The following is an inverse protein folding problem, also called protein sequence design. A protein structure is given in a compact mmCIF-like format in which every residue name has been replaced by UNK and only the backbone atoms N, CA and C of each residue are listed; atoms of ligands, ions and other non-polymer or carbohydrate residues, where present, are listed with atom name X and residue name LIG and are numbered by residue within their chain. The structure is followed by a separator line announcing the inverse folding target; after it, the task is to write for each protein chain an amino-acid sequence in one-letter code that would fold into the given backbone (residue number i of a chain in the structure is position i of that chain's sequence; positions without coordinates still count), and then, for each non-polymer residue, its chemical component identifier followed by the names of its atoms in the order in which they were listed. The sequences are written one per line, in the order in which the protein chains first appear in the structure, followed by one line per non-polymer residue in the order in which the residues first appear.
data_IF_789027017113
#
_entry.id   IF_789027017113
#
_cell.length_a   1.000
_cell.length_b   1.000
_cell.length_c   1.000
_cell.angle_alpha   90.00
_cell.angle_beta   90.00
_cell.angle_gamma   90.00
#
_symmetry.space_group_name_H-M   'P 1'
#
loop_
_entity.id
_entity.type
_entity.pdbx_description
1 polymer ?
#
# COMPACT_ATOMS: atom_id res chain seq x y z
N UNK A 1 16.67 -21.57 -9.39
CA UNK A 1 15.81 -22.73 -8.38
C UNK A 1 15.13 -23.40 -9.67
N UNK A 2 14.84 -24.29 -9.27
CA UNK A 2 13.69 -25.47 -10.29
C UNK A 2 12.30 -25.55 -9.61
N UNK A 3 11.68 -25.09 -10.17
CA UNK A 3 10.12 -25.15 -9.66
C UNK A 3 10.30 -26.97 -9.73
N UNK A 4 9.24 -27.01 -8.27
CA UNK A 4 8.46 -28.28 -7.79
C UNK A 4 7.60 -28.88 -8.77
N UNK A 5 7.12 -28.09 -9.28
CA UNK A 5 6.32 -28.47 -10.93
C UNK A 5 6.44 -28.54 -12.13
N UNK A 6 7.90 -28.37 -12.52
CA UNK A 6 9.05 -28.65 -13.63
C UNK A 6 7.81 -30.13 -14.08
N UNK A 7 7.73 -31.20 -13.81
CA UNK A 7 7.63 -32.86 -14.31
C UNK A 7 6.14 -32.45 -14.82
N UNK A 8 5.72 -30.98 -14.14
CA UNK A 8 3.87 -30.65 -15.01
C UNK A 8 4.17 -29.89 -15.91
N UNK A 9 5.15 -29.03 -16.56
CA UNK A 9 5.30 -28.15 -17.73
C UNK A 9 5.60 -26.22 -16.61
N UNK A 10 6.26 -26.43 -15.34
CA UNK A 10 6.58 -25.46 -15.06
C UNK A 10 7.95 -24.60 -15.13
N UNK A 11 8.67 -24.99 -16.35
CA UNK A 11 10.21 -24.72 -16.49
C UNK A 11 10.85 -23.37 -16.31
N UNK A 12 10.09 -22.46 -15.46
CA UNK A 12 10.67 -21.23 -15.06
C UNK A 12 11.27 -21.13 -14.69
N UNK A 13 12.80 -20.53 -14.80
CA UNK A 13 13.95 -20.10 -13.78
C UNK A 13 13.69 -19.35 -13.35
N UNK A 14 13.69 -19.15 -11.64
CA UNK A 14 13.59 -18.33 -11.37
C UNK A 14 14.65 -18.05 -9.36
N UNK A 15 15.39 -16.82 -9.23
CA UNK A 15 15.80 -16.52 -8.48
C UNK A 15 14.92 -16.15 -7.10
N UNK A 16 15.84 -16.51 -6.27
CA UNK A 16 14.96 -16.88 -4.70
C UNK A 16 14.39 -15.31 -4.53
N UNK A 17 15.03 -14.22 -4.78
CA UNK A 17 14.55 -12.72 -4.60
C UNK A 17 12.94 -12.65 -5.18
N UNK A 18 12.88 -13.44 -6.15
CA UNK A 18 11.21 -13.36 -7.38
C UNK A 18 10.60 -14.40 -7.61
N UNK A 19 10.02 -15.26 -5.78
CA UNK A 19 9.63 -16.54 -5.98
C UNK A 19 8.43 -15.86 -5.89
N UNK A 20 8.23 -15.26 -5.28
CA UNK A 20 6.59 -14.46 -5.08
C UNK A 20 5.76 -13.99 -6.12
N UNK A 21 6.53 -13.51 -7.99
CA UNK A 21 6.38 -13.43 -8.99
C UNK A 21 6.20 -14.87 -9.69
N UNK A 22 6.92 -15.60 -9.08
CA UNK A 22 7.41 -16.93 -10.02
C UNK A 22 5.68 -17.99 -9.74
N UNK A 23 5.48 -18.08 -8.84
CA UNK A 23 4.10 -18.22 -7.85
C UNK A 23 2.55 -17.88 -8.60
N UNK A 24 2.89 -16.55 -8.87
CA UNK A 24 1.73 -15.69 -9.63
C UNK A 24 2.05 -16.15 -10.63
N UNK A 25 2.86 -16.80 -11.47
CA UNK A 25 2.94 -16.97 -13.19
C UNK A 25 1.91 -17.91 -13.63
N UNK A 26 1.26 -17.39 -14.76
CA UNK A 26 0.43 -18.57 -15.47
C UNK A 26 1.21 -19.62 -15.91
N UNK A 27 2.27 -19.88 -15.83
CA UNK A 27 2.65 -21.17 -16.33
C UNK A 27 2.74 -22.13 -15.12
N UNK A 28 3.27 -21.40 -13.85
CA UNK A 28 3.46 -21.91 -12.72
C UNK A 28 1.62 -22.80 -12.12
N UNK A 29 0.62 -21.90 -12.54
CA UNK A 29 -0.55 -21.87 -12.35
C UNK A 29 -1.12 -23.25 -13.07
N UNK A 30 -0.46 -22.94 -14.63
CA UNK A 30 -1.08 -24.17 -15.65
C UNK A 30 -0.81 -25.67 -14.96
N UNK A 31 0.37 -25.51 -14.72
CA UNK A 31 1.26 -26.55 -14.34
C UNK A 31 0.63 -27.22 -12.94
N UNK A 32 0.43 -26.27 -12.33
CA UNK A 32 -0.84 -26.67 -10.63
C UNK A 32 -1.90 -27.21 -11.20
N UNK A 33 -2.63 -26.71 -11.95
CA UNK A 33 -3.65 -27.59 -12.68
C UNK A 33 -3.29 -28.92 -13.19
N UNK A 34 -2.61 -28.88 -14.31
CA UNK A 34 -1.88 -30.03 -14.11
C UNK A 34 -2.03 -31.20 -13.47
N UNK A 35 -0.84 -31.21 -12.72
CA UNK A 35 -0.76 -31.91 -11.47
C UNK A 35 -2.01 -32.30 -10.77
N UNK A 36 -2.84 -31.44 -10.39
CA UNK A 36 -4.24 -31.74 -9.60
C UNK A 36 -5.13 -32.63 -10.51
N UNK A 37 -4.69 -32.18 -11.71
CA UNK A 37 -5.94 -33.17 -12.61
C UNK A 37 -4.91 -34.91 -13.44
N UNK A 38 -3.72 -34.92 -12.98
CA UNK A 38 -3.43 -35.76 -13.27
C UNK A 38 -3.79 -36.49 -11.86
N UNK A 39 -3.34 -36.05 -11.27
CA UNK A 39 -3.49 -36.92 -9.69
C UNK A 39 -4.70 -36.93 -9.32
N UNK A 40 -5.69 -36.52 -9.91
CA UNK A 40 -6.95 -37.22 -9.35
C UNK A 40 -7.66 -38.20 -10.98
N UNK A 41 -6.90 -38.19 -11.99
CA UNK A 41 -7.67 -38.97 -12.98
C UNK A 41 -6.69 -40.45 -12.34
N UNK A 42 -5.48 -40.48 -12.15
CA UNK A 42 -5.03 -41.29 -11.49
C UNK A 42 -5.55 -42.52 -10.18
N UNK A 43 -6.29 -41.62 -9.58
CA UNK A 43 -7.00 -41.84 -7.84
C UNK A 43 -8.14 -42.55 -8.91
N UNK A 44 -8.69 -41.70 -9.68
CA UNK A 44 -10.51 -42.57 -10.47
C UNK A 44 -9.75 -43.92 -11.01
N UNK A 45 -8.93 -43.87 -11.78
CA UNK A 45 -8.66 -45.01 -12.66
C UNK A 45 -7.83 -46.07 -11.25
N UNK A 46 -7.04 -46.10 -10.79
CA UNK A 46 -6.90 -47.44 -9.74
C UNK A 46 -7.85 -47.91 -8.70
N UNK A 47 -9.08 -46.91 -9.27
CA UNK A 47 -10.37 -47.49 -8.08
C UNK A 47 -11.29 -48.19 -9.52
N UNK A 48 -10.77 -48.18 -10.24
CA UNK A 48 -11.62 -48.77 -11.40
C UNK A 48 -10.97 -50.11 -12.20
N UNK A 49 -9.82 -50.26 -11.84
CA UNK A 49 -8.85 -51.53 -12.11
C UNK A 49 -8.98 -52.33 -11.10
N UNK A 50 -9.03 -52.32 -9.52
CA UNK A 50 -10.11 -52.91 -8.42
C UNK A 50 -11.14 -53.10 -8.97
N UNK A 51 -11.94 -52.42 -8.93
CA UNK A 51 -13.67 -53.25 -9.46
C UNK A 51 -13.80 -54.04 -10.84
N UNK A 52 -12.82 -53.97 -11.79
CA UNK A 52 -12.91 -54.84 -12.75
C UNK A 52 -12.15 -56.32 -12.67
N UNK A 53 -11.77 -56.70 -11.29
CA UNK A 53 -11.43 -57.96 -11.16
C UNK A 53 -12.08 -58.63 -10.64
N UNK A 54 -13.54 -58.41 -10.16
CA UNK A 54 -14.43 -58.92 -9.39
C UNK A 54 -15.96 -59.41 -10.22
N UNK A 55 -15.49 -59.89 -11.47
CA UNK A 55 -16.78 -60.08 -12.17
C UNK A 55 -17.13 -62.09 -11.43
N UNK A 56 -18.55 -62.18 -11.39
CA UNK A 56 -18.86 -63.67 -10.91
C UNK A 56 -18.78 -63.55 -9.39
N UNK A 57 -19.98 -63.00 -8.52
CA UNK A 57 -21.12 -63.54 -8.04
C UNK A 57 -22.29 -62.31 -8.00
N UNK A 58 -23.11 -62.31 -8.61
CA UNK A 58 -24.17 -61.44 -8.70
C UNK A 58 -25.77 -61.97 -8.64
N UNK A 59 -26.06 -61.46 -7.36
CA UNK A 59 -27.58 -61.23 -6.89
C UNK A 59 -28.10 -61.13 -5.60
N UNK A 60 -27.47 -60.14 -4.82
CA UNK A 60 -27.69 -59.89 -3.62
C UNK A 60 -27.06 -58.74 -2.79
N UNK A 61 -26.01 -58.75 -3.49
CA UNK A 61 -24.97 -57.67 -2.71
C UNK A 61 -24.67 -56.57 -3.14
N UNK A 62 -25.24 -56.41 -4.86
CA UNK A 62 -25.44 -54.65 -5.28
C UNK A 62 -26.17 -53.59 -4.61
N UNK A 63 -27.21 -53.51 -4.51
CA UNK A 63 -27.98 -53.00 -3.82
C UNK A 63 -27.25 -52.27 -2.76
N UNK A 64 -26.87 -52.95 -1.76
CA UNK A 64 -26.49 -52.17 -0.54
C UNK A 64 -24.87 -51.49 -0.69
N UNK A 65 -24.21 -51.84 -1.83
CA UNK A 65 -22.93 -50.86 -1.95
C UNK A 65 -23.30 -49.99 -2.96
N UNK A 66 -24.27 -49.98 -4.08
CA UNK A 66 -24.72 -49.33 -5.01
C UNK A 66 -25.42 -48.02 -3.75
N UNK A 67 -25.94 -48.54 -3.03
CA UNK A 67 -26.75 -47.50 -1.97
C UNK A 67 -25.56 -47.00 -1.15
N UNK A 68 -24.35 -47.47 -0.58
CA UNK A 68 -23.31 -47.09 0.34
C UNK A 68 -22.43 -46.31 -0.71
N UNK A 69 -22.15 -46.39 -2.13
CA UNK A 69 -21.48 -45.35 -2.65
C UNK A 69 -22.14 -44.44 -3.15
N UNK A 70 -23.87 -44.24 -3.27
CA UNK A 70 -24.77 -43.02 -3.04
C UNK A 70 -24.69 -42.24 -1.96
N UNK A 71 -24.79 -42.81 -1.07
CA UNK A 71 -24.66 -41.94 0.40
C UNK A 71 -23.45 -41.57 0.55
N UNK A 72 -21.92 -42.21 0.16
CA UNK A 72 -20.47 -41.49 0.29
C UNK A 72 -20.34 -40.28 -0.62
N UNK A 73 -21.30 -40.00 -2.16
CA UNK A 73 -21.52 -38.97 -3.01
C UNK A 73 -22.38 -37.73 -2.65
N UNK A 74 -23.41 -38.09 -1.46
CA UNK A 74 -24.38 -37.08 -1.29
C UNK A 74 -23.45 -36.28 -0.12
N UNK A 75 -22.87 -36.80 1.04
CA UNK A 75 -21.94 -36.63 1.98
C UNK A 75 -20.90 -35.39 1.15
N UNK A 76 -20.28 -36.13 0.34
CA UNK A 76 -19.28 -35.35 -0.89
C UNK A 76 -19.85 -34.69 -1.25
N UNK A 77 -21.14 -34.44 -1.74
CA UNK A 77 -21.57 -33.24 -2.56
C UNK A 77 -21.76 -32.09 -1.36
N UNK A 78 -22.35 -32.61 -0.10
CA UNK A 78 -22.65 -31.59 0.52
C UNK A 78 -21.54 -31.14 1.26
N UNK A 79 -20.11 -31.65 1.35
CA UNK A 79 -19.06 -31.31 1.94
C UNK A 79 -18.61 -29.89 1.00
N UNK A 80 -18.35 -30.24 -0.36
CA UNK A 80 -18.09 -29.52 -1.30
C UNK A 80 -19.19 -28.44 -1.81
N UNK A 81 -20.27 -28.30 -1.51
CA UNK A 81 -21.55 -27.61 -1.38
C UNK A 81 -21.37 -26.44 -0.32
N UNK A 82 -20.87 -26.98 1.46
CA UNK A 82 -20.21 -26.41 2.44
C UNK A 82 -19.43 -25.71 1.75
N UNK A 83 -18.10 -26.10 1.38
CA UNK A 83 -17.03 -25.35 0.56
C UNK A 83 -17.14 -24.21 0.18
N UNK A 84 -18.23 -24.40 -1.09
CA UNK A 84 -18.39 -23.34 -2.13
C UNK A 84 -18.62 -22.41 -1.61
N UNK A 85 -19.96 -22.21 -0.31
CA UNK A 85 -20.70 -21.40 0.32
C UNK A 85 -19.48 -20.52 1.15
N UNK A 86 -18.49 -21.53 2.16
CA UNK A 86 -17.80 -20.30 2.71
C UNK A 86 -16.49 -19.64 2.09
N UNK A 87 -16.58 -20.40 0.52
CA UNK A 87 -15.55 -19.34 -0.22
C UNK A 87 -16.01 -18.61 -0.75
N UNK A 88 -17.45 -18.45 -0.50
CA UNK A 88 -18.56 -17.62 -1.73
C UNK A 88 -18.36 -15.83 -0.31
N UNK A 89 -18.72 -16.78 0.82
CA UNK A 89 -18.89 -15.69 1.91
C UNK A 89 -17.36 -15.17 2.05
N UNK A 90 -16.23 -15.38 2.10
CA UNK A 90 -14.46 -15.14 2.36
C UNK A 90 -14.67 -14.46 0.87
N UNK A 91 -15.23 -14.29 -0.39
CA UNK A 91 -14.65 -13.74 -1.41
C UNK A 91 -15.74 -12.25 -1.35
N UNK A 92 -16.92 -12.57 -0.37
CA UNK A 92 -17.99 -11.10 -0.57
C UNK A 92 -16.98 -10.42 0.73
N UNK A 93 -16.44 -10.72 1.91
CA UNK A 93 -15.54 -10.28 2.49
C UNK A 93 -14.53 -9.50 2.01
N UNK A 94 -13.54 -10.15 1.21
CA UNK A 94 -12.26 -9.85 0.97
C UNK A 94 -13.07 -8.50 -0.11
N UNK A 95 -14.03 -8.65 -1.08
CA UNK A 95 -14.50 -7.59 -1.82
C UNK A 95 -15.12 -6.29 -0.86
N UNK A 96 -15.76 -6.46 0.16
CA UNK A 96 -16.19 -5.45 1.35
C UNK A 96 -14.85 -4.66 1.76
N UNK A 97 -13.98 -5.78 1.98
CA UNK A 97 -12.44 -5.07 2.95
C UNK A 97 -11.47 -4.46 1.72
N UNK A 98 -11.95 -4.66 0.52
CA UNK A 98 -11.14 -3.89 -0.35
C UNK A 98 -11.78 -2.50 -1.11
N UNK A 99 -12.90 -2.23 -0.82
CA UNK A 99 -13.13 -1.33 -1.28
C UNK A 99 -13.78 -0.49 0.23
N UNK A 100 -13.39 -0.69 1.03
CA UNK A 100 -13.08 -0.16 2.27
C UNK A 100 -11.84 0.66 2.19
N UNK A 101 -10.49 -0.62 2.11
CA UNK A 101 -9.31 0.14 1.79
C UNK A 101 -8.89 0.89 0.69
N UNK A 102 -9.78 0.87 -0.08
CA UNK A 102 -9.61 1.72 -1.33
C UNK A 102 -10.40 3.39 -0.84
N UNK A 103 -11.43 3.57 -0.14
CA UNK A 103 -11.71 4.57 0.39
C UNK A 103 -10.96 5.45 1.15
N UNK A 104 -10.10 4.24 2.14
CA UNK A 104 -9.02 4.18 3.26
C UNK A 104 -7.80 5.39 2.59
N UNK A 105 -7.62 4.85 1.36
CA UNK A 105 -6.30 5.22 0.45
C UNK A 105 -6.51 6.69 -0.05
N UNK A 106 -7.99 6.45 -0.62
CA UNK A 106 -8.09 8.50 -1.11
C UNK A 106 -8.23 9.31 -0.65
N UNK A 107 -9.03 8.95 0.94
CA UNK A 107 -8.87 9.94 2.21
C UNK A 107 -7.64 10.03 2.39
N UNK A 108 -6.71 9.68 2.57
CA UNK A 108 -5.13 9.53 2.91
C UNK A 108 -4.49 10.71 1.74
N UNK A 109 -4.66 10.28 0.64
CA UNK A 109 -4.07 10.96 -0.86
C UNK A 109 -4.22 12.48 -0.22
N UNK A 110 -5.68 12.38 -0.15
CA UNK A 110 -6.05 13.98 -0.24
C UNK A 110 -5.81 14.47 0.89
N UNK A 111 -5.57 14.02 2.23
CA UNK A 111 -5.20 14.38 3.61
C UNK A 111 -3.63 15.08 3.14
N UNK A 112 -2.68 14.02 2.55
CA UNK A 112 -1.09 14.20 2.23
C UNK A 112 -0.99 15.25 0.94
N UNK A 113 -1.77 15.19 -0.04
CA UNK A 113 -2.10 16.93 -0.68
C UNK A 113 -2.15 17.97 -0.18
N UNK A 114 -3.38 17.93 1.43
CA UNK A 114 -3.34 19.18 1.84
C UNK A 114 -2.81 19.75 2.56
N UNK A 115 -1.94 18.54 3.47
CA UNK A 115 -0.28 18.85 3.97
C UNK A 115 0.75 19.73 2.85
N UNK A 116 0.43 19.19 1.85
CA UNK A 116 1.55 19.31 1.18
C UNK A 116 1.47 20.86 0.83
N UNK A 117 0.27 21.09 0.52
CA UNK A 117 -0.09 22.62 0.18
C UNK A 117 0.09 23.61 1.51
N UNK A 118 -0.65 22.96 2.91
CA UNK A 118 -0.05 23.47 4.00
C UNK A 118 1.30 24.09 3.85
N UNK A 119 2.70 23.13 3.86
CA UNK A 119 4.11 23.11 4.33
C UNK A 119 4.50 24.01 3.01
N UNK A 120 3.58 24.37 1.39
CA UNK A 120 4.33 25.09 0.72
C UNK A 120 3.81 26.78 1.42
N UNK A 121 2.72 26.54 1.83
CA UNK A 121 1.98 27.86 2.40
C UNK A 121 3.20 28.41 3.57
N UNK A 122 3.49 27.72 4.44
CA UNK A 122 4.34 27.79 5.64
C UNK A 122 5.66 28.29 5.32
N UNK A 123 5.89 27.59 4.22
CA UNK A 123 7.43 27.95 3.73
C UNK A 123 7.39 29.31 3.04
N UNK A 124 6.43 29.76 2.59
CA UNK A 124 6.46 31.35 1.25
C UNK A 124 6.29 31.94 2.95
N UNK A 125 5.75 31.49 3.90
CA UNK A 125 5.34 32.82 5.18
C UNK A 125 6.79 32.99 6.01
N UNK A 126 7.68 31.80 6.02
CA UNK A 126 8.80 32.14 6.30
C UNK A 126 9.73 32.35 5.42
N UNK A 127 9.77 32.48 4.35
CA UNK A 127 10.68 32.78 3.43
C UNK A 127 10.82 34.58 3.17
N UNK A 128 9.05 35.04 3.33
CA UNK A 128 8.72 36.64 3.70
C UNK A 128 8.86 37.38 4.60
N UNK A 129 8.95 35.93 5.84
CA UNK A 129 9.33 36.58 7.37
C UNK A 129 11.17 36.73 7.30
N UNK A 130 11.54 35.92 6.62
CA UNK A 130 12.99 36.26 6.72
C UNK A 130 13.54 37.48 6.20
N UNK A 131 12.95 37.85 4.77
CA UNK A 131 13.25 39.16 4.07
C UNK A 131 12.75 40.37 5.10
N UNK A 132 11.83 40.43 5.57
CA UNK A 132 11.37 41.23 6.16
C UNK A 132 12.16 41.82 7.19
N UNK A 133 12.76 40.18 7.84
CA UNK A 133 13.83 40.51 9.43
C UNK A 133 15.30 40.97 8.90
N UNK A 134 15.75 40.62 7.83
CA UNK A 134 16.60 41.23 6.86
C UNK A 134 16.58 43.04 6.62
N UNK A 135 15.42 43.23 6.20
CA UNK A 135 15.19 44.96 5.77
C UNK A 135 15.33 45.53 7.05
N UNK A 136 14.86 45.13 8.41
CA UNK A 136 14.79 44.99 9.53
C UNK A 136 16.22 45.84 10.35
N UNK A 137 16.93 44.44 10.12
CA UNK A 137 18.69 44.63 10.72
C UNK A 137 19.25 45.32 9.79
N UNK A 138 19.35 45.83 8.43
CA UNK A 138 19.31 47.14 7.60
C UNK A 138 19.31 48.13 7.93
N UNK A 139 17.77 48.50 8.33
CA UNK A 139 17.28 49.73 9.17
C UNK A 139 17.95 49.80 10.43
N UNK A 140 17.93 49.11 10.97
CA UNK A 140 18.59 49.23 12.25
C UNK A 140 20.37 49.53 12.04
N UNK A 141 20.93 48.60 11.41
CA UNK A 141 22.22 49.44 11.02
C UNK A 141 22.50 50.43 10.12
N UNK A 142 21.50 51.07 9.62
CA UNK A 142 21.51 52.33 8.91
C UNK A 142 21.38 53.73 10.28
N UNK A 143 20.23 53.03 10.68
CA UNK A 143 19.55 54.37 11.80
C UNK A 143 21.15 54.26 13.17
N UNK A 144 21.70 53.16 13.47
CA UNK A 144 23.11 53.36 14.29
C UNK A 144 24.16 53.98 13.78
N UNK A 145 24.15 53.83 12.68
CA UNK A 145 25.03 54.62 11.61
C UNK A 145 24.70 56.06 12.01
N UNK A 146 24.11 56.41 11.61
CA UNK A 146 23.38 57.95 11.66
C UNK A 146 23.41 58.56 13.16
N UNK A 147 22.92 57.56 14.15
CA UNK A 147 23.23 58.15 15.77
C UNK A 147 24.80 58.24 15.60
N UNK A 148 25.93 57.64 15.21
CA UNK A 148 27.11 58.05 15.50
C UNK A 148 27.86 58.91 14.87
N UNK A 149 26.86 58.91 13.12
CA UNK A 149 27.61 60.14 12.97
C UNK A 149 27.07 61.34 13.63
N UNK A 150 25.98 61.57 14.05
CA UNK A 150 25.47 62.98 14.12
C UNK A 150 26.05 63.03 15.87
N UNK A 151 26.36 62.16 16.30
CA UNK A 151 27.14 62.34 17.87
C UNK A 151 28.44 62.59 17.71
N UNK A 152 29.17 62.67 16.67
CA UNK A 152 30.55 62.81 15.94
C UNK A 152 30.68 64.31 16.03
N UNK A 153 29.22 64.52 15.18
CA UNK A 153 29.13 65.95 14.45
C UNK A 153 28.93 66.96 15.99
N UNK A 154 28.79 66.64 16.81
CA UNK A 154 28.07 67.16 18.32
C UNK A 154 29.43 67.71 19.23
N UNK A 155 30.43 66.70 18.82
CA UNK A 155 31.60 66.26 19.97
C UNK A 155 32.49 67.09 19.19
N UNK A 156 32.57 67.36 17.52
CA UNK A 156 33.48 68.40 16.83
C UNK A 156 32.97 69.86 16.94
N UNK A 157 32.22 70.06 17.62
CA UNK A 157 32.24 71.49 18.20
C UNK A 157 31.62 72.64 16.97
N UNK A 158 30.25 72.22 16.61
CA UNK A 158 30.12 73.06 15.61
C UNK A 158 27.88 73.01 15.50
N UNK A 159 27.28 72.55 16.51
CA UNK A 159 26.40 73.05 16.71
C UNK A 159 26.41 73.22 17.93
N UNK A 160 26.31 74.88 18.20
CA UNK A 160 25.71 76.18 18.98
C UNK A 160 24.61 76.44 18.46
N UNK A 161 23.61 75.74 18.74
CA UNK A 161 22.49 76.32 18.36
C UNK A 161 22.32 77.65 19.03
N UNK A 162 23.11 78.84 18.05
CA UNK A 162 22.40 80.45 18.38
C UNK A 162 20.74 80.40 18.62
N UNK A 163 20.56 80.19 19.53
CA UNK A 163 19.05 81.01 20.57
C UNK A 163 19.76 82.28 20.73
N UNK A 164 20.16 83.40 19.50
CA UNK A 164 20.31 84.44 19.85
C UNK A 164 19.22 85.55 19.92
N UNK A 165 19.09 85.75 21.14
CA UNK A 165 17.91 86.73 21.13
C UNK A 165 16.42 86.99 20.92
N UNK A 166 15.58 86.15 21.49
CA UNK A 166 14.34 87.13 21.21
C UNK A 166 13.72 86.70 22.70
N UNK A 167 14.14 88.33 23.29
CA UNK A 167 13.47 88.74 24.17
C UNK A 167 14.24 89.98 24.88
N UNK A 168 14.77 91.17 24.27
CA UNK A 168 14.60 92.34 25.28
C UNK A 168 14.37 93.29 24.38
N UNK A 169 13.38 93.93 24.37
CA UNK A 169 12.25 94.83 23.81
C UNK A 169 11.36 95.23 24.80
N UNK A 170 11.72 95.76 26.09
CA UNK A 170 10.46 96.48 26.55
C UNK A 170 11.75 97.74 27.57
#
# INVERSE_FOLDING_TARGET
MNCVLEPYGCNEQFLRMNIQDHFLSVQHQSALLQYLCKNTQHQINDELVISSRTTITINRETDETFNRNLQQLLETTDMLLGGVSALTDDAQRLSSELLHHQTLLRSLSEEVSNLKIAVEETHSSINAHQTNQQICEEDLTSLQQQFEDQKNISTDGKLMWKITNVQQKI
#
